data_IF_481326750008
#
_entry.id   IF_481326750008
#
_cell.length_a   1.000
_cell.length_b   1.000
_cell.length_c   1.000
_cell.angle_alpha   90.00
_cell.angle_beta   90.00
_cell.angle_gamma   90.00
#
_symmetry.space_group_name_H-M   'P 1'
#
loop_
_entity.id
_entity.type
_entity.pdbx_description
1 polymer ?
#
# COMPACT_ATOMS: atom_id res chain seq x y z
N UNK A 1 -22.18 -18.73 -19.30
CA UNK A 1 -22.44 -18.61 -17.53
C UNK A 1 -21.61 -17.57 -17.11
N UNK A 2 -22.12 -16.63 -16.59
CA UNK A 2 -21.41 -15.19 -16.05
C UNK A 2 -22.28 -14.85 -15.00
N UNK A 3 -21.70 -15.20 -13.83
CA UNK A 3 -22.82 -15.13 -12.55
C UNK A 3 -22.70 -13.77 -12.46
N UNK A 4 -24.00 -13.25 -12.42
CA UNK A 4 -24.73 -11.78 -12.07
C UNK A 4 -24.59 -11.64 -10.94
N UNK A 5 -23.38 -10.51 -10.42
CA UNK A 5 -23.23 -10.19 -8.84
C UNK A 5 -24.26 -9.04 -8.77
N UNK A 6 -25.70 -9.35 -8.33
CA UNK A 6 -26.62 -8.62 -8.19
C UNK A 6 -26.41 -8.16 -6.65
N UNK A 7 -25.84 -7.97 -6.39
CA UNK A 7 -25.40 -7.17 -4.83
C UNK A 7 -24.88 -5.57 -4.81
N UNK A 8 -25.71 -4.46 -5.28
CA UNK A 8 -25.55 -3.27 -4.66
C UNK A 8 -25.45 -3.04 -3.65
N UNK A 9 -25.53 -3.27 -2.81
CA UNK A 9 -25.79 -2.71 -1.46
C UNK A 9 -24.75 -3.81 -0.50
N UNK A 10 -23.25 -3.34 0.34
CA UNK A 10 -23.19 -3.27 1.49
C UNK A 10 -23.01 -3.05 2.50
N UNK A 11 -22.79 -4.04 3.38
CA UNK A 11 -22.80 -3.62 4.86
C UNK A 11 -21.64 -2.09 5.35
N UNK A 12 -21.79 -1.13 6.06
CA UNK A 12 -20.90 -0.44 6.05
C UNK A 12 -20.36 -0.87 7.62
N UNK A 13 -19.28 -0.97 8.10
CA UNK A 13 -18.27 -2.15 9.10
C UNK A 13 -18.46 -0.48 10.07
N UNK A 14 -18.79 0.94 10.17
CA UNK A 14 -18.81 1.34 11.47
C UNK A 14 -20.41 1.25 11.88
N UNK A 15 -20.79 1.63 11.12
CA UNK A 15 -22.49 1.74 11.53
C UNK A 15 -23.26 0.92 11.16
N UNK A 16 -23.19 -0.43 10.67
CA UNK A 16 -23.87 -1.78 10.53
C UNK A 16 -24.74 -1.57 9.55
N UNK A 17 -24.87 -0.38 8.77
CA UNK A 17 -26.52 -0.36 8.20
C UNK A 17 -25.92 -1.04 6.63
N UNK A 18 -27.05 -1.52 5.71
CA UNK A 18 -27.03 -1.71 4.72
C UNK A 18 -26.98 -0.44 3.64
N UNK A 19 -25.92 -0.23 2.81
CA UNK A 19 -25.58 1.07 1.84
C UNK A 19 -25.11 0.58 0.05
N UNK A 20 -25.62 1.70 -0.55
CA UNK A 20 -24.68 1.91 -1.87
C UNK A 20 -23.45 3.10 -1.54
N UNK A 21 -22.76 2.47 -1.45
CA UNK A 21 -21.65 3.29 -1.24
C UNK A 21 -21.26 4.50 -2.00
N UNK A 22 -21.35 5.98 -1.62
CA UNK A 22 -21.30 7.05 -2.45
C UNK A 22 -20.13 7.36 -2.84
N UNK A 23 -19.53 7.33 -4.49
CA UNK A 23 -18.47 7.87 -4.91
C UNK A 23 -17.94 8.88 -4.93
N UNK A 24 -16.65 9.24 -4.42
CA UNK A 24 -16.06 10.74 -4.43
C UNK A 24 -14.99 10.94 -5.44
N UNK A 25 -15.33 11.71 -6.29
CA UNK A 25 -14.75 12.20 -8.15
C UNK A 25 -13.71 13.26 -7.51
N UNK A 26 -12.36 13.12 -7.95
CA UNK A 26 -11.41 13.85 -7.97
C UNK A 26 -12.02 15.57 -8.94
N UNK A 27 -11.12 16.39 -8.04
CA UNK A 27 -11.23 17.77 -8.51
C UNK A 27 -11.24 18.55 -9.46
N UNK A 28 -12.17 18.64 -10.28
CA UNK A 28 -11.68 19.27 -11.67
C UNK A 28 -10.58 20.71 -11.15
N UNK A 29 -9.79 20.88 -12.48
CA UNK A 29 -8.32 21.28 -12.62
C UNK A 29 -9.78 22.53 -13.02
N UNK A 30 -9.21 23.91 -13.16
CA UNK A 30 -10.10 25.01 -13.93
C UNK A 30 -9.06 25.78 -15.02
N UNK A 31 -8.56 25.49 -16.34
CA UNK A 31 -8.45 26.46 -17.13
C UNK A 31 -8.83 27.30 -17.82
N UNK A 32 -8.72 28.54 -17.13
CA UNK A 32 -9.60 29.75 -18.59
C UNK A 32 -10.91 29.27 -17.84
N UNK A 33 -10.87 29.43 -16.46
CA UNK A 33 -12.43 28.95 -15.73
C UNK A 33 -13.17 27.39 -16.22
N UNK A 34 -12.83 26.87 -17.54
CA UNK A 34 -13.18 25.25 -17.83
C UNK A 34 -12.94 24.64 -17.12
N UNK A 35 -13.68 24.04 -16.63
CA UNK A 35 -13.33 22.32 -15.62
C UNK A 35 -13.28 21.65 -16.53
N UNK A 36 -11.41 21.05 -16.27
CA UNK A 36 -11.18 20.01 -17.16
C UNK A 36 -10.98 18.88 -15.88
N UNK A 37 -10.97 17.73 -16.35
CA UNK A 37 -10.75 16.47 -15.47
C UNK A 37 -11.80 16.47 -14.47
N UNK A 38 -11.78 15.72 -13.36
CA UNK A 38 -13.03 15.90 -11.94
C UNK A 38 -13.76 14.69 -11.98
N UNK A 39 -13.38 13.39 -12.70
CA UNK A 39 -14.59 12.57 -12.47
C UNK A 39 -13.74 11.02 -12.27
N UNK A 40 -12.70 11.02 -11.81
CA UNK A 40 -12.14 9.78 -11.76
C UNK A 40 -12.79 9.44 -9.84
N UNK A 41 -12.89 7.95 -9.83
CA UNK A 41 -13.46 7.91 -8.72
C UNK A 41 -12.14 7.79 -7.59
N UNK A 42 -11.73 8.48 -6.42
CA UNK A 42 -11.05 8.76 -5.93
C UNK A 42 -11.31 7.59 -4.36
N UNK A 43 -12.31 7.69 -4.18
CA UNK A 43 -13.04 7.52 -2.83
C UNK A 43 -14.33 7.31 -2.57
N UNK A 44 -15.00 6.66 -1.49
CA UNK A 44 -16.48 6.03 -1.49
C UNK A 44 -16.49 6.46 0.36
N UNK A 45 -17.37 6.68 0.46
CA UNK A 45 -18.15 6.99 1.82
C UNK A 45 -19.61 6.69 2.16
N UNK A 46 -19.54 6.16 2.89
CA UNK A 46 -20.89 5.91 4.16
C UNK A 46 -21.84 7.05 3.91
N UNK A 47 -22.77 6.91 3.41
CA UNK A 47 -23.90 8.12 3.47
C UNK A 47 -24.52 8.18 4.67
N UNK A 48 -24.62 7.14 5.90
CA UNK A 48 -25.08 7.45 7.02
C UNK A 48 -24.41 8.28 7.72
N UNK A 49 -23.08 7.23 8.28
CA UNK A 49 -22.18 8.22 8.99
C UNK A 49 -20.89 9.08 8.31
N UNK A 50 -20.69 8.92 7.45
CA UNK A 50 -20.21 9.65 6.12
C UNK A 50 -18.66 9.64 6.72
N UNK A 51 -18.13 8.09 7.39
CA UNK A 51 -16.97 7.30 7.30
C UNK A 51 -16.38 7.35 6.17
N UNK A 52 -15.31 7.44 5.33
CA UNK A 52 -14.64 7.14 4.41
C UNK A 52 -13.63 5.52 4.64
N UNK A 53 -13.83 5.03 5.92
CA UNK A 53 -13.05 3.99 6.28
C UNK A 53 -14.04 2.86 6.49
N UNK A 54 -15.57 2.93 5.53
CA UNK A 54 -16.51 2.30 5.94
C UNK A 54 -16.33 0.62 5.48
N UNK A 55 -15.75 0.47 4.76
CA UNK A 55 -14.81 -0.73 3.96
C UNK A 55 -14.00 -1.67 4.70
N UNK A 56 -12.95 -0.49 5.48
CA UNK A 56 -11.52 -1.22 6.12
C UNK A 56 -12.09 -1.94 7.17
N UNK A 57 -12.21 -3.47 7.17
CA UNK A 57 -11.40 -4.48 8.03
C UNK A 57 -10.35 -3.97 8.63
N UNK A 58 -9.68 -4.00 9.77
CA UNK A 58 -8.18 -3.47 10.23
C UNK A 58 -7.32 -4.38 9.16
N UNK A 59 -7.77 -5.99 9.18
CA UNK A 59 -6.94 -6.76 8.24
C UNK A 59 -6.76 -6.51 6.72
N UNK A 60 -7.85 -5.67 5.70
CA UNK A 60 -7.28 -5.28 4.68
C UNK A 60 -6.36 -3.93 4.37
N UNK A 61 -6.57 -2.94 5.35
CA UNK A 61 -5.70 -1.87 5.48
C UNK A 61 -4.22 -2.43 6.03
N UNK A 62 -3.94 -3.26 6.73
CA UNK A 62 -2.79 -4.19 6.67
C UNK A 62 -2.31 -4.82 5.83
N UNK A 63 -3.32 -5.70 5.14
CA UNK A 63 -2.76 -6.47 3.90
C UNK A 63 -2.06 -5.32 3.10
N UNK A 64 -3.14 -3.66 2.59
CA UNK A 64 -2.66 -3.11 1.63
C UNK A 64 -1.21 -2.72 2.16
N UNK A 65 -1.24 -2.19 3.23
CA UNK A 65 0.19 -1.34 3.58
C UNK A 65 1.21 -2.11 3.67
N UNK A 66 1.10 -3.82 3.87
CA UNK A 66 2.33 -4.68 4.02
C UNK A 66 2.19 -4.57 2.05
N UNK A 67 1.52 -4.88 1.55
CA UNK A 67 1.48 -5.07 -0.01
C UNK A 67 2.66 -3.49 -0.71
N UNK A 68 1.89 -2.52 -0.07
CA UNK A 68 2.75 -1.39 -0.65
C UNK A 68 4.34 -1.18 0.47
N UNK A 69 4.55 -1.64 1.61
CA UNK A 69 5.82 -1.84 2.31
C UNK A 69 6.56 -3.01 1.24
N UNK A 70 6.13 -3.79 0.95
CA UNK A 70 7.27 -4.97 0.11
C UNK A 70 7.83 -4.86 -1.38
N UNK A 71 6.71 -3.14 -1.94
CA UNK A 71 7.07 -3.24 -2.94
C UNK A 71 7.65 -1.74 -2.99
N UNK A 72 7.42 -1.21 -2.11
CA UNK A 72 9.22 -0.20 -1.89
C UNK A 72 9.93 -0.58 -1.49
N UNK A 73 10.50 -1.78 -0.40
CA UNK A 73 11.36 -1.96 -0.02
C UNK A 73 12.33 -2.84 -1.16
N UNK A 74 11.48 -3.85 -2.39
CA UNK A 74 11.75 -4.08 -3.46
C UNK A 74 13.11 -2.84 -4.63
N UNK A 75 12.07 -1.43 -4.70
CA UNK A 75 12.39 -0.67 -5.41
C UNK A 75 13.87 -0.09 -4.64
N UNK A 76 13.99 -0.46 -3.16
CA UNK A 76 15.43 0.61 -2.93
C UNK A 76 16.06 0.01 -3.01
N UNK A 77 15.94 -2.11 -2.50
CA UNK A 77 16.98 -2.88 -3.00
C UNK A 77 17.35 -2.80 -4.67
N UNK A 78 16.55 -2.81 -5.75
CA UNK A 78 17.11 -2.78 -6.95
C UNK A 78 17.31 -1.51 -7.29
N UNK A 79 16.90 0.08 -6.68
CA UNK A 79 18.35 1.26 -6.72
C UNK A 79 19.52 0.98 -5.95
N UNK A 80 19.89 0.52 -4.47
CA UNK A 80 20.97 0.20 -4.26
C UNK A 80 21.88 -1.33 -5.50
N UNK A 81 21.55 -1.80 -5.90
CA UNK A 81 21.99 -2.33 -6.84
C UNK A 81 22.60 -1.32 -8.02
N UNK A 82 21.48 -1.01 -8.32
CA UNK A 82 21.77 -0.27 -9.84
C UNK A 82 22.81 0.91 -9.38
N UNK A 83 23.18 1.51 -8.30
CA UNK A 83 24.01 2.34 -8.04
C UNK A 83 25.34 1.37 -7.63
N UNK A 84 25.53 0.27 -6.97
CA UNK A 84 26.64 -0.23 -6.71
C UNK A 84 27.24 -1.05 -8.05
N UNK A 85 26.46 -1.29 -9.07
CA UNK A 85 26.92 -1.32 -10.27
C UNK A 85 27.28 -0.02 -10.92
N UNK A 86 26.72 0.87 -10.64
CA UNK A 86 27.56 2.37 -11.41
C UNK A 86 28.89 2.33 -10.82
N UNK A 87 28.78 2.30 -9.54
CA UNK A 87 29.69 2.88 -9.13
C UNK A 87 31.46 1.98 -8.59
N UNK A 88 30.98 0.75 -8.75
CA UNK A 88 31.91 -0.48 -8.30
C UNK A 88 31.71 -1.40 -9.56
N UNK A 89 31.16 -1.21 -10.79
CA UNK A 89 31.07 -2.30 -11.72
C UNK A 89 30.42 -3.33 -11.38
N UNK A 90 30.67 -4.65 -12.68
CA UNK A 90 30.28 -5.84 -12.38
C UNK A 90 30.11 -6.82 -11.87
N UNK A 91 31.90 -7.25 -11.27
CA UNK A 91 32.27 -7.40 -10.37
C UNK A 91 31.36 -7.48 -9.00
N UNK A 92 31.03 -6.56 -8.61
CA UNK A 92 30.41 -6.40 -7.31
C UNK A 92 29.03 -6.36 -6.93
N UNK A 93 28.27 -6.32 -8.47
CA UNK A 93 26.68 -6.74 -8.67
C UNK A 93 26.36 -7.94 -8.34
N UNK A 94 26.75 -8.79 -8.39
CA UNK A 94 27.00 -10.30 -8.36
C UNK A 94 26.69 -10.41 -6.45
N UNK A 95 27.37 -9.78 -5.65
CA UNK A 95 27.86 -9.71 -4.53
C UNK A 95 26.30 -9.13 -3.66
N UNK A 96 26.13 -8.34 -4.63
CA UNK A 96 24.83 -6.87 -4.05
C UNK A 96 23.72 -7.73 -4.11
N UNK A 97 23.63 -8.40 -5.28
CA UNK A 97 22.02 -9.09 -6.05
C UNK A 97 21.94 -10.21 -5.11
N UNK A 98 22.94 -11.26 -4.51
CA UNK A 98 23.32 -11.89 -3.79
C UNK A 98 22.74 -12.16 -2.60
N UNK A 99 23.15 -10.62 -1.81
CA UNK A 99 22.53 -9.91 -0.46
C UNK A 99 21.53 -9.41 -0.71
N UNK A 100 20.66 -9.13 -1.66
CA UNK A 100 19.48 -8.34 -1.50
C UNK A 100 18.75 -9.58 -1.92
N UNK A 101 19.15 -10.64 -2.21
CA UNK A 101 17.54 -11.58 -2.44
C UNK A 101 17.85 -12.49 -1.24
N UNK A 102 19.02 -12.99 -0.37
CA UNK A 102 19.29 -12.96 0.90
C UNK A 102 18.77 -12.20 1.74
N UNK A 103 18.44 -11.47 2.27
CA UNK A 103 17.55 -10.37 2.66
C UNK A 103 16.29 -10.28 2.53
N UNK A 104 15.79 -10.76 1.56
CA UNK A 104 14.20 -10.30 0.89
C UNK A 104 13.96 -12.05 1.57
N UNK A 105 14.74 -13.44 1.73
CA UNK A 105 14.18 -14.36 1.79
C UNK A 105 14.14 -14.29 3.05
N UNK A 106 15.07 -13.66 4.21
CA UNK A 106 15.22 -13.83 5.97
C UNK A 106 14.62 -12.80 6.61
N UNK A 107 14.00 -11.93 5.41
CA UNK A 107 12.98 -10.58 5.66
C UNK A 107 12.75 -10.66 7.42
N UNK A 108 11.79 -11.71 7.62
CA UNK A 108 11.03 -11.85 8.82
C UNK A 108 11.81 -12.44 9.63
N UNK A 109 12.84 -13.00 9.87
CA UNK A 109 13.65 -13.00 10.99
C UNK A 109 14.59 -11.93 11.17
N UNK A 110 14.82 -11.38 10.08
CA UNK A 110 15.60 -10.20 10.19
C UNK A 110 14.88 -8.73 11.02
N UNK A 111 13.72 -9.10 10.54
CA UNK A 111 12.84 -7.85 11.66
C UNK A 111 12.25 -8.68 12.85
N UNK A 112 12.35 -9.72 12.98
CA UNK A 112 12.18 -10.23 14.52
C UNK A 112 13.40 -9.86 15.48
N UNK A 113 14.65 -10.10 14.68
CA UNK A 113 15.60 -9.74 15.13
C UNK A 113 16.10 -8.28 15.53
N UNK A 114 15.87 -7.41 14.96
CA UNK A 114 15.71 -6.21 14.75
C UNK A 114 14.88 -5.78 15.88
N UNK A 115 13.67 -6.00 16.27
CA UNK A 115 12.69 -5.12 17.07
C UNK A 115 13.24 -6.14 18.60
N UNK A 116 13.43 -6.78 18.69
CA UNK A 116 14.01 -7.53 20.00
C UNK A 116 14.82 -6.59 19.96
N UNK A 117 16.20 -6.34 19.21
CA UNK A 117 17.43 -5.75 19.95
C UNK A 117 17.02 -4.42 19.91
N UNK A 118 16.09 -3.65 19.40
CA UNK A 118 15.95 -2.63 19.80
C UNK A 118 14.83 -1.96 21.01
N UNK A 119 14.08 -3.35 21.28
CA UNK A 119 13.72 -3.51 22.57
C UNK A 119 14.62 -2.89 23.65
N UNK A 120 15.97 -3.86 23.63
CA UNK A 120 16.86 -3.37 24.88
C UNK A 120 16.92 -2.45 24.98
N UNK A 121 17.33 -1.76 23.23
CA UNK A 121 18.43 -0.49 23.49
C UNK A 121 17.43 0.51 24.27
N UNK A 122 16.24 0.52 23.93
CA UNK A 122 15.30 1.56 24.52
C UNK A 122 14.64 1.37 25.90
N UNK A 123 15.51 -0.02 26.63
CA UNK A 123 14.85 -0.60 28.17
C UNK A 123 16.32 -0.27 29.04
N UNK A 124 17.59 0.22 28.06
CA UNK A 124 18.52 0.96 28.65
C UNK A 124 18.81 2.12 29.10
#
# INVERSE_FOLDING_TARGET
MVNEMRNDKVECQCCKKMMVPKVVTSAPFYISGVPVGGRDPESSVCPFCLSPKWMLTEQQVLTGAKANAEFFGIMVLLLINIVVFARLGAEALGVSLGLSVLMFLLRERIAIAVKGWLAELFKG
#
